data_IF_958405568717
#
_entry.id   IF_958405568717
#
_cell.length_a   1.000
_cell.length_b   1.000
_cell.length_c   1.000
_cell.angle_alpha   90.00
_cell.angle_beta   90.00
_cell.angle_gamma   90.00
#
_symmetry.space_group_name_H-M   'P 1'
#
loop_
_entity.id
_entity.type
_entity.pdbx_description
1 polymer ?
#
# COMPACT_ATOMS: atom_id res chain seq x y z
N UNK A 1 19.22 -2.15 14.10
CA UNK A 1 19.23 -3.10 13.23
C UNK A 1 17.92 -2.72 12.45
N UNK A 2 17.37 -2.21 13.53
CA UNK A 2 16.18 -1.75 12.53
C UNK A 2 16.60 -0.36 11.32
N UNK A 3 17.22 0.58 11.48
CA UNK A 3 17.54 1.76 10.74
C UNK A 3 17.99 1.25 9.74
N UNK A 4 18.92 0.40 9.77
CA UNK A 4 19.95 -0.61 8.59
C UNK A 4 18.92 -1.31 7.56
N UNK A 5 17.73 -1.85 7.98
CA UNK A 5 16.74 -2.50 7.05
C UNK A 5 15.71 -1.44 7.04
N UNK A 6 15.42 -0.44 7.27
CA UNK A 6 14.93 0.45 6.93
C UNK A 6 15.34 1.11 5.30
N UNK A 7 16.77 1.62 5.76
CA UNK A 7 17.23 2.12 4.39
C UNK A 7 17.70 1.25 3.30
N UNK A 8 17.85 -0.29 3.49
CA UNK A 8 17.53 -1.52 2.78
C UNK A 8 15.95 -1.67 2.13
N UNK A 9 15.17 -1.25 2.58
CA UNK A 9 13.54 -1.03 2.55
C UNK A 9 13.69 -0.24 1.08
N UNK A 10 13.97 1.39 1.60
CA UNK A 10 14.03 2.26 0.71
C UNK A 10 14.90 2.32 -0.56
N UNK A 11 16.13 1.79 -0.37
CA UNK A 11 16.92 1.28 -1.66
C UNK A 11 16.19 0.17 -2.86
N UNK A 12 15.61 -0.43 -1.82
CA UNK A 12 15.04 -1.75 -2.73
C UNK A 12 14.07 -0.85 -3.79
N UNK A 13 12.71 -0.08 -3.03
CA UNK A 13 11.77 0.57 -3.31
C UNK A 13 12.19 1.77 -4.61
N UNK A 14 13.58 2.15 -4.26
CA UNK A 14 13.90 3.24 -5.08
C UNK A 14 14.26 2.27 -6.85
N UNK A 15 15.37 1.13 -6.24
CA UNK A 15 15.33 0.28 -7.39
C UNK A 15 14.24 -0.39 -8.46
N UNK A 16 13.38 -0.83 -7.67
CA UNK A 16 12.25 -1.28 -8.03
C UNK A 16 11.38 -0.46 -8.57
N UNK A 17 11.15 0.45 -8.08
CA UNK A 17 10.19 1.94 -9.18
C UNK A 17 11.12 2.01 -10.43
N UNK A 18 12.59 2.50 -10.54
CA UNK A 18 13.10 2.63 -11.62
C UNK A 18 13.16 1.25 -12.42
N UNK A 19 13.06 0.13 -12.00
CA UNK A 19 12.91 -0.86 -12.94
C UNK A 19 11.80 -1.23 -13.53
N UNK A 20 10.38 -1.05 -12.75
CA UNK A 20 9.51 -0.69 -12.94
C UNK A 20 9.00 -0.22 -14.38
N UNK A 21 9.54 0.89 -14.62
CA UNK A 21 9.31 1.99 -16.08
C UNK A 21 10.00 1.13 -17.29
N UNK A 22 10.69 0.25 -17.04
CA UNK A 22 10.84 -0.63 -18.25
C UNK A 22 10.54 -1.71 -18.68
N UNK A 23 9.05 -1.80 -17.64
CA UNK A 23 8.29 -2.87 -17.66
C UNK A 23 7.42 -3.29 -18.31
N UNK A 24 6.69 -4.16 -18.87
CA UNK A 24 5.18 -4.05 -19.62
C UNK A 24 4.22 -3.76 -18.94
N UNK A 25 3.55 -2.39 -19.60
CA UNK A 25 2.26 -1.89 -18.97
C UNK A 25 0.90 -2.43 -18.91
N UNK A 26 1.29 -3.39 -19.39
CA UNK A 26 -0.79 -3.85 -19.90
C UNK A 26 -1.49 -3.03 -21.16
N UNK A 27 -2.09 -3.58 -21.68
CA UNK A 27 -2.68 -3.06 -22.68
C UNK A 27 -3.72 -2.15 -22.54
N UNK A 28 -4.16 -1.59 -21.09
CA UNK A 28 -4.80 -0.85 -20.45
C UNK A 28 -4.74 0.90 -20.16
N UNK A 29 -3.48 0.59 -20.32
CA UNK A 29 -2.68 2.22 -20.30
C UNK A 29 -2.92 2.69 -21.83
N UNK A 30 -3.43 4.30 -21.84
CA UNK A 30 -3.18 4.75 -22.55
C UNK A 30 -2.15 5.01 -23.97
N UNK A 31 -1.49 4.44 -24.85
CA UNK A 31 -0.33 5.00 -25.85
C UNK A 31 -0.40 6.52 -25.54
N UNK A 32 0.03 7.14 -24.70
CA UNK A 32 0.04 8.52 -24.74
C UNK A 32 1.53 8.39 -24.45
N UNK A 33 1.98 9.31 -25.55
CA UNK A 33 3.53 9.75 -25.48
C UNK A 33 3.71 10.35 -23.72
N UNK A 34 5.14 9.50 -23.53
CA UNK A 34 5.48 9.54 -21.89
C UNK A 34 6.27 11.56 -22.31
N UNK A 35 5.57 11.97 -21.08
CA UNK A 35 6.57 13.18 -20.64
C UNK A 35 7.65 13.38 -20.44
N UNK A 36 8.44 11.98 -20.84
CA UNK A 36 9.95 11.87 -20.62
C UNK A 36 10.36 10.89 -21.07
N UNK A 37 11.66 10.88 -21.59
CA UNK A 37 12.38 9.42 -21.79
C UNK A 37 12.45 8.78 -21.03
N UNK A 38 12.38 6.81 -21.08
CA UNK A 38 11.91 6.31 -19.97
C UNK A 38 12.94 6.21 -18.96
N UNK A 39 14.51 6.58 -19.16
CA UNK A 39 15.95 7.02 -18.31
C UNK A 39 15.53 7.86 -17.01
N UNK A 40 14.64 8.69 -18.13
CA UNK A 40 14.77 10.03 -16.69
C UNK A 40 13.65 9.68 -16.00
N UNK A 41 11.99 9.34 -16.21
CA UNK A 41 11.13 8.57 -15.82
C UNK A 41 11.78 7.66 -14.45
N UNK A 42 12.55 6.66 -15.03
CA UNK A 42 13.16 5.89 -13.84
C UNK A 42 13.89 6.53 -12.58
N UNK A 43 14.79 7.67 -13.26
CA UNK A 43 15.65 8.37 -12.24
C UNK A 43 15.09 9.33 -11.41
N UNK A 44 13.89 9.44 -12.03
CA UNK A 44 13.10 10.97 -11.29
C UNK A 44 12.10 9.64 -10.35
N UNK A 45 11.59 8.51 -10.33
CA UNK A 45 10.83 7.72 -10.03
C UNK A 45 12.50 7.04 -8.34
N UNK A 46 12.98 6.36 -9.21
CA UNK A 46 14.14 6.41 -7.74
C UNK A 46 14.49 7.56 -7.04
N UNK A 47 14.19 8.69 -7.36
CA UNK A 47 14.38 9.75 -6.41
C UNK A 47 13.48 10.35 -5.51
N UNK A 48 12.40 10.22 -6.15
CA UNK A 48 11.14 10.14 -5.67
C UNK A 48 11.17 9.56 -4.15
N UNK A 49 11.17 7.81 -4.52
CA UNK A 49 11.39 7.10 -3.83
C UNK A 49 12.46 7.12 -2.33
N UNK A 50 13.67 7.97 -2.57
CA UNK A 50 15.11 7.83 -1.82
C UNK A 50 14.13 9.08 -1.22
N UNK A 51 14.04 10.13 -1.70
CA UNK A 51 13.93 11.40 -1.00
C UNK A 51 12.61 11.70 -0.23
N UNK A 52 11.55 11.46 -1.21
CA UNK A 52 10.16 11.23 -0.46
C UNK A 52 9.68 10.75 0.44
N UNK A 53 9.33 9.36 -0.20
CA UNK A 53 9.24 8.49 0.87
C UNK A 53 10.28 7.89 1.89
N UNK A 54 11.74 7.73 1.54
CA UNK A 54 12.74 7.47 2.43
C UNK A 54 12.50 8.41 3.44
N UNK A 55 12.37 9.63 3.15
CA UNK A 55 12.21 11.44 4.44
C UNK A 55 11.14 10.89 4.94
N UNK A 56 9.78 10.69 4.56
CA UNK A 56 8.50 10.43 5.53
C UNK A 56 8.38 9.82 5.85
N UNK A 57 9.06 8.27 5.67
CA UNK A 57 9.42 7.17 6.14
C UNK A 57 10.07 6.60 7.40
N UNK A 58 11.10 7.81 6.98
CA UNK A 58 12.42 7.93 8.36
C UNK A 58 11.82 8.94 9.48
N UNK A 59 10.70 9.50 9.49
CA UNK A 59 9.80 10.69 10.50
C UNK A 59 9.18 10.02 10.60
N UNK A 60 8.43 8.85 10.14
CA UNK A 60 7.41 8.12 10.14
C UNK A 60 7.70 6.77 11.39
N UNK A 61 8.99 6.54 11.19
CA UNK A 61 9.90 5.31 11.58
C UNK A 61 10.19 6.14 13.33
N UNK A 62 10.54 7.23 13.45
CA UNK A 62 10.81 7.78 14.53
C UNK A 62 10.15 8.36 15.76
N UNK A 63 8.79 8.35 14.57
CA UNK A 63 7.27 8.80 15.55
C UNK A 63 6.18 7.41 16.15
N UNK A 64 6.76 6.88 14.93
CA UNK A 64 6.14 5.27 15.75
C UNK A 64 7.16 4.74 16.56
N UNK A 65 8.18 4.58 17.16
CA UNK A 65 8.65 4.47 18.12
C UNK A 65 8.18 5.32 19.46
N UNK A 66 8.62 6.56 19.38
CA UNK A 66 7.67 7.30 20.81
C UNK A 66 6.61 6.78 20.64
N UNK A 67 5.83 6.47 20.14
CA UNK A 67 4.31 5.74 20.29
C UNK A 67 4.30 4.42 20.86
N UNK A 68 5.48 3.94 20.95
CA UNK A 68 5.79 2.71 21.61
C UNK A 68 4.92 1.64 20.92
N UNK A 69 4.76 2.06 19.17
CA UNK A 69 4.87 0.57 18.13
C UNK A 69 5.96 -0.58 18.49
N UNK A 70 5.72 -1.49 18.05
CA UNK A 70 7.01 -2.22 17.53
C UNK A 70 7.83 -1.91 16.22
N UNK A 71 8.80 -1.66 16.44
CA UNK A 71 10.11 -1.31 15.70
C UNK A 71 10.04 -2.48 14.40
N UNK A 72 10.75 -2.10 13.22
CA UNK A 72 10.84 -2.63 12.23
C UNK A 72 11.73 -4.35 12.37
N UNK A 73 12.98 -4.27 13.26
CA UNK A 73 13.29 -5.59 14.13
C UNK A 73 13.37 -5.65 15.36
N UNK A 74 11.66 -5.72 16.43
CA UNK A 74 11.39 -5.46 17.55
C UNK A 74 11.93 -7.25 17.90
N UNK A 75 13.12 -7.15 19.30
CA UNK A 75 13.57 -8.59 19.46
C UNK A 75 12.24 -9.37 20.40
N UNK A 76 10.46 -8.79 20.60
CA UNK A 76 9.89 -9.05 21.34
C UNK A 76 8.85 -10.16 20.15
N UNK A 77 8.89 -9.70 18.79
CA UNK A 77 8.27 -9.86 17.96
C UNK A 77 9.15 -11.57 17.26
N UNK A 78 8.42 -12.68 17.46
CA UNK A 78 8.91 -13.60 17.27
C UNK A 78 9.11 -13.58 15.04
N UNK A 79 9.82 -14.50 14.58
CA UNK A 79 9.51 -14.45 12.90
C UNK A 79 8.29 -15.21 12.48
N UNK A 80 7.60 -15.71 13.13
CA UNK A 80 6.33 -15.99 12.65
C UNK A 80 5.27 -15.00 12.60
N UNK A 81 5.06 -13.87 13.85
CA UNK A 81 5.01 -13.20 13.65
C UNK A 81 4.80 -11.68 12.68
N UNK A 82 6.58 -11.53 12.41
CA UNK A 82 6.48 -10.85 11.20
C UNK A 82 6.79 -11.42 10.13
N UNK A 83 6.53 -12.40 9.33
CA UNK A 83 6.75 -12.92 8.27
C UNK A 83 5.03 -13.58 8.04
N UNK A 84 4.91 -14.82 8.72
CA UNK A 84 4.49 -16.19 8.36
C UNK A 84 2.85 -15.60 8.62
N UNK A 85 2.62 -14.49 9.89
CA UNK A 85 1.18 -14.60 10.02
C UNK A 85 0.47 -13.63 8.83
N UNK A 86 1.58 -12.42 8.64
CA UNK A 86 1.35 -11.86 7.35
C UNK A 86 1.01 -12.08 6.46
N UNK A 87 2.11 -13.21 5.72
CA UNK A 87 1.41 -13.96 4.90
C UNK A 87 0.18 -14.74 4.46
N UNK A 88 0.03 -15.70 5.80
CA UNK A 88 -1.27 -15.86 5.82
C UNK A 88 -2.28 -15.38 5.69
N UNK A 89 -2.28 -13.71 6.34
CA UNK A 89 -3.52 -12.95 6.89
C UNK A 89 -3.56 -12.38 5.35
N UNK A 90 -2.45 -11.72 4.87
CA UNK A 90 -2.40 -11.34 3.27
C UNK A 90 -2.58 -12.53 2.33
N UNK A 91 -2.22 -13.47 2.48
CA UNK A 91 -3.01 -14.61 1.19
C UNK A 91 -4.54 -14.73 1.45
N UNK A 92 -4.82 -14.82 2.80
CA UNK A 92 -6.60 -14.99 2.76
C UNK A 92 -7.13 -13.46 2.30
N UNK A 93 -6.76 -12.47 2.99
CA UNK A 93 -7.20 -10.96 2.05
C UNK A 93 -7.19 -10.79 1.07
N UNK A 94 -6.20 -11.76 0.05
CA UNK A 94 -5.98 -11.53 -1.85
C UNK A 94 -7.02 -12.40 -2.18
N UNK A 95 -7.37 -13.60 -1.72
CA UNK A 95 -8.50 -14.73 -1.61
C UNK A 95 -9.90 -13.54 -1.74
N UNK A 96 -9.94 -13.08 -0.65
CA UNK A 96 -10.97 -12.12 -0.27
C UNK A 96 -10.97 -11.16 -1.24
N UNK A 97 -10.35 -10.35 -1.85
CA UNK A 97 -10.41 -9.31 -2.99
C UNK A 97 -10.87 -9.99 -4.59
N UNK A 98 -10.42 -11.18 -4.69
CA UNK A 98 -10.10 -12.15 -5.86
C UNK A 98 -12.11 -12.06 -5.73
N UNK A 99 -12.85 -12.82 -4.94
CA UNK A 99 -14.43 -13.22 -4.08
C UNK A 99 -15.21 -11.63 -4.78
N UNK A 100 -14.61 -10.73 -3.99
CA UNK A 100 -15.24 -9.43 -3.77
C UNK A 100 -15.47 -8.89 -5.27
N UNK A 101 -14.16 -8.72 -6.40
CA UNK A 101 -14.07 -8.25 -7.51
C UNK A 101 -15.12 -9.09 -8.07
N UNK A 102 -15.12 -10.61 -8.22
CA UNK A 102 -15.77 -11.41 -8.94
C UNK A 102 -17.65 -10.98 -8.77
N UNK A 103 -18.02 -10.51 -7.82
CA UNK A 103 -19.39 -10.46 -7.64
C UNK A 103 -19.62 -8.78 -8.06
N UNK A 104 -18.86 -8.09 -7.53
CA UNK A 104 -18.99 -6.21 -7.44
C UNK A 104 -18.74 -6.43 -9.40
N UNK A 105 -18.31 -7.03 -10.07
CA UNK A 105 -17.87 -6.65 -11.54
C UNK A 105 -19.01 -6.46 -12.00
N UNK A 106 -19.88 -7.89 -11.58
CA UNK A 106 -21.53 -8.48 -12.43
C UNK A 106 -22.58 -7.30 -11.89
N UNK A 107 -22.72 -6.44 -11.63
CA UNK A 107 -23.18 -5.31 -10.99
C UNK A 107 -23.18 -3.79 -11.91
N UNK A 108 -21.88 -3.65 -12.72
CA UNK A 108 -21.76 -2.91 -13.67
C UNK A 108 -20.76 -2.71 -14.80
N UNK A 109 -21.06 -2.11 -15.40
CA UNK A 109 -20.31 -2.66 -17.14
C UNK A 109 -19.17 -2.55 -17.82
N UNK A 110 -17.89 -1.99 -16.56
CA UNK A 110 -16.44 -2.09 -16.73
C UNK A 110 -15.90 -3.47 -16.17
N UNK A 111 -16.91 -4.56 -16.20
CA UNK A 111 -15.82 -5.22 -15.94
C UNK A 111 -14.88 -5.99 -14.80
N UNK A 112 -14.61 -6.77 -14.20
CA UNK A 112 -13.44 -7.10 -13.85
C UNK A 112 -12.45 -6.34 -13.31
N UNK A 113 -11.87 -5.88 -12.37
CA UNK A 113 -10.69 -4.93 -12.17
C UNK A 113 -9.25 -5.16 -12.82
N UNK A 114 -8.83 -4.24 -13.81
CA UNK A 114 -7.67 -5.07 -14.56
C UNK A 114 -5.91 -5.33 -13.42
N UNK A 115 -5.40 -5.92 -13.92
CA UNK A 115 -4.34 -6.48 -13.36
C UNK A 115 -2.80 -6.33 -13.95
N UNK A 116 -1.64 -5.91 -13.09
CA UNK A 116 -0.88 -5.72 -14.37
C UNK A 116 -0.17 -6.94 -14.74
N UNK A 117 0.34 -7.04 -15.88
CA UNK A 117 0.88 -8.45 -16.90
C UNK A 117 1.95 -8.89 -15.84
N UNK A 118 2.68 -10.14 -15.86
CA UNK A 118 4.00 -10.75 -15.52
C UNK A 118 4.54 -10.30 -16.29
N UNK A 119 5.62 -10.18 -15.60
CA UNK A 119 6.37 -9.79 -14.22
C UNK A 119 6.38 -8.46 -13.69
N UNK A 120 5.74 -7.48 -14.68
CA UNK A 120 5.16 -5.98 -13.79
C UNK A 120 3.88 -6.51 -12.59
N UNK A 121 3.59 -7.43 -12.71
CA UNK A 121 2.48 -7.34 -10.99
C UNK A 121 3.44 -7.99 -10.12
N UNK A 122 4.53 -9.18 -9.92
CA UNK A 122 5.27 -9.25 -8.92
C UNK A 122 5.92 -7.65 -8.84
N UNK A 123 6.69 -6.95 -9.50
CA UNK A 123 7.54 -5.73 -9.18
C UNK A 123 6.19 -5.09 -8.65
N UNK A 124 5.36 -4.60 -9.29
CA UNK A 124 4.77 -3.67 -8.52
C UNK A 124 3.59 -4.21 -7.51
N UNK A 125 3.56 -5.68 -6.90
CA UNK A 125 3.37 -6.13 -5.65
C UNK A 125 4.38 -5.38 -4.70
N UNK A 126 5.99 -5.68 -5.08
CA UNK A 126 7.11 -5.16 -4.25
C UNK A 126 6.91 -4.07 -3.93
N UNK A 127 6.85 -2.83 -4.55
CA UNK A 127 6.57 -1.65 -4.58
C UNK A 127 5.53 -1.05 -3.90
N UNK A 128 4.38 -1.54 -3.97
CA UNK A 128 3.03 -1.44 -3.32
C UNK A 128 3.13 -1.42 -1.79
N UNK A 129 3.47 -2.70 -1.37
CA UNK A 129 3.43 -3.64 -0.46
C UNK A 129 4.74 -2.54 0.47
N UNK A 130 5.86 -2.28 0.19
CA UNK A 130 7.09 -1.27 0.59
C UNK A 130 6.55 0.31 0.70
N UNK A 131 6.23 0.67 -0.45
CA UNK A 131 5.85 2.27 -0.67
C UNK A 131 4.43 2.83 -0.45
N UNK A 132 3.29 2.16 -0.34
CA UNK A 132 2.30 2.79 0.50
C UNK A 132 1.81 2.08 2.08
N UNK A 133 2.73 1.16 2.55
CA UNK A 133 2.51 1.26 3.42
C UNK A 133 4.30 1.80 4.16
N UNK A 134 4.84 2.85 3.74
CA UNK A 134 5.61 3.72 4.29
C UNK A 134 4.59 5.18 3.97
N UNK A 135 3.98 5.27 3.36
CA UNK A 135 3.20 6.13 2.97
C UNK A 135 1.97 6.55 4.16
N UNK A 136 1.36 5.50 4.04
CA UNK A 136 -0.40 5.26 5.03
C UNK A 136 -0.07 4.55 6.37
N UNK A 137 1.15 3.64 6.64
CA UNK A 137 1.16 3.44 8.14
C UNK A 137 1.89 3.83 8.95
N UNK A 138 3.51 4.04 8.47
CA UNK A 138 4.76 4.36 8.74
C UNK A 138 4.56 6.14 8.81
N UNK A 139 4.41 6.63 8.01
CA UNK A 139 4.25 7.95 7.98
C UNK A 139 2.82 8.33 8.71
N UNK A 140 2.02 8.68 7.85
CA UNK A 140 0.76 9.01 8.25
C UNK A 140 0.41 8.75 9.82
N UNK A 141 -0.06 7.46 9.84
CA UNK A 141 -0.28 7.02 11.45
C UNK A 141 -0.10 7.25 12.39
N UNK A 142 1.04 6.69 11.97
CA UNK A 142 2.15 7.19 13.07
C UNK A 142 2.37 9.23 13.54
N UNK A 143 2.15 9.85 12.29
CA UNK A 143 2.39 11.42 12.34
C UNK A 143 0.78 11.60 13.18
N UNK A 144 0.24 11.51 12.61
CA UNK A 144 -1.59 11.30 13.04
C UNK A 144 -1.86 11.74 14.35
N UNK A 145 -1.18 9.65 14.85
CA UNK A 145 -1.20 9.73 16.24
C UNK A 145 -0.44 10.41 16.87
N UNK A 146 0.68 10.84 16.39
CA UNK A 146 1.92 11.12 17.18
C UNK A 146 1.07 12.50 17.65
N UNK A 147 0.79 13.14 16.83
CA UNK A 147 0.29 15.00 16.54
C UNK A 147 -1.35 15.50 17.74
N UNK A 148 -1.62 13.87 17.61
CA UNK A 148 -3.19 14.08 18.26
C UNK A 148 -3.14 13.70 19.76
N UNK A 149 -3.08 12.46 19.45
CA UNK A 149 -2.64 12.05 21.03
C UNK A 149 -1.44 12.40 22.05
N UNK A 150 -0.13 12.59 21.08
CA UNK A 150 1.27 13.24 22.03
C UNK A 150 1.20 14.88 22.17
N UNK A 151 0.88 15.40 21.12
CA UNK A 151 1.10 17.09 21.08
C UNK A 151 -0.32 17.12 21.69
N UNK A 152 -1.32 17.30 21.07
CA UNK A 152 -2.52 17.99 21.44
C UNK A 152 -3.38 17.45 22.46
N UNK A 153 -3.04 16.18 22.84
CA UNK A 153 -3.72 15.52 23.87
C UNK A 153 -2.88 15.47 25.27
N UNK A 154 -1.77 15.33 24.82
CA UNK A 154 -1.16 15.56 25.93
C UNK A 154 -0.87 14.22 26.30
N UNK A 155 -0.37 13.48 25.11
CA UNK A 155 -0.52 11.61 25.26
C UNK A 155 -1.64 11.40 26.73
N UNK A 156 -2.95 11.56 26.02
CA UNK A 156 -3.78 11.25 26.25
C UNK A 156 -4.55 10.37 25.14
N UNK A 157 -5.03 9.17 25.42
CA UNK A 157 -6.62 8.47 24.45
C UNK A 157 -6.12 8.10 23.35
N UNK A 158 -4.06 7.51 23.27
CA UNK A 158 -3.69 6.63 22.12
C UNK A 158 -4.31 6.04 21.69
N UNK A 159 -4.77 5.22 22.05
CA UNK A 159 -5.41 3.93 21.31
C UNK A 159 -6.76 4.04 21.09
N UNK A 160 -7.63 5.34 21.23
CA UNK A 160 -9.15 5.55 20.71
C UNK A 160 -8.47 7.05 19.17
N UNK A 161 -7.59 7.57 19.42
CA UNK A 161 -6.85 8.40 18.34
C UNK A 161 -6.31 7.12 16.96
N UNK A 162 -5.33 6.19 17.60
CA UNK A 162 -5.46 5.60 16.41
C UNK A 162 -6.09 4.60 15.66
N UNK A 163 -7.16 4.45 16.29
CA UNK A 163 -8.39 3.25 15.58
C UNK A 163 -9.01 4.93 14.50
N UNK A 164 -9.14 6.39 15.52
CA UNK A 164 -10.03 7.22 14.36
C UNK A 164 -8.71 7.44 12.94
N UNK A 165 -7.88 7.31 13.39
CA UNK A 165 -6.50 8.17 12.62
C UNK A 165 -6.63 6.96 11.53
N UNK A 166 -6.40 5.66 11.62
CA UNK A 166 -6.46 4.20 10.95
C UNK A 166 -7.93 4.26 10.21
N UNK A 167 -9.23 4.63 10.39
CA UNK A 167 -10.09 4.74 9.37
C UNK A 167 -9.45 5.85 8.69
N UNK A 168 -9.72 7.38 9.36
CA UNK A 168 -9.21 7.74 7.88
C UNK A 168 -7.64 7.63 7.13
N UNK A 169 -6.94 6.67 7.32
CA UNK A 169 -5.91 6.66 6.67
C UNK A 169 -6.36 5.25 5.47
N UNK A 170 -7.18 4.43 5.86
CA UNK A 170 -8.16 3.73 5.37
C UNK A 170 -8.82 3.98 3.94
N UNK A 171 -9.60 5.32 4.11
CA UNK A 171 -10.37 6.18 3.45
C UNK A 171 -9.32 7.24 2.58
N UNK A 172 -8.59 7.46 3.11
CA UNK A 172 -7.69 8.54 2.05
C UNK A 172 -6.64 7.36 1.24
N UNK A 173 -6.33 6.14 1.80
CA UNK A 173 -5.59 5.15 0.85
C UNK A 173 -6.79 4.64 -0.32
N UNK A 174 -7.99 4.57 -0.17
CA UNK A 174 -9.46 4.19 -1.07
C UNK A 174 -9.36 5.19 -2.35
N UNK A 175 -9.77 6.56 -1.08
CA UNK A 175 -9.90 7.55 -2.75
C UNK A 175 -8.28 7.93 -3.30
N UNK A 176 -7.49 7.78 -2.60
CA UNK A 176 -6.15 7.77 -3.60
C UNK A 176 -5.71 7.20 -4.37
N UNK A 177 -6.64 5.75 -4.80
CA UNK A 177 -6.62 5.00 -5.86
C UNK A 177 -7.87 5.23 -6.87
N UNK A 178 -8.34 6.01 -6.64
CA UNK A 178 -9.68 6.53 -7.66
C UNK A 178 -9.10 7.22 -9.23
N UNK A 179 -8.23 8.10 -9.23
CA UNK A 179 -7.21 8.41 -10.33
C UNK A 179 -6.48 7.41 -10.92
N UNK A 180 -6.53 6.46 -10.64
CA UNK A 180 -5.65 5.10 -11.59
C UNK A 180 -6.69 4.43 -12.07
N UNK A 181 -8.01 4.32 -11.11
CA UNK A 181 -9.35 3.56 -11.77
C UNK A 181 -9.49 4.51 -12.65
N UNK A 182 -9.71 5.77 -12.67
CA UNK A 182 -10.23 7.05 -14.07
C UNK A 182 -9.49 6.27 -15.00
N UNK A 183 -8.20 6.38 -14.96
CA UNK A 183 -6.86 6.03 -15.77
C UNK A 183 -7.10 4.55 -16.32
N UNK A 184 -7.41 3.74 -15.89
CA UNK A 184 -7.37 2.35 -16.21
C UNK A 184 -9.09 2.37 -17.42
N UNK A 185 -9.87 2.79 -16.61
CA UNK A 185 -10.76 2.72 -17.28
C UNK A 185 -11.29 3.74 -18.51
N UNK A 186 -10.63 4.81 -18.62
CA UNK A 186 -10.80 5.39 -19.19
C UNK A 186 -11.90 6.58 -18.90
N UNK A 187 -12.15 6.75 -17.71
CA UNK A 187 -13.23 7.47 -17.30
C UNK A 187 -12.73 9.32 -16.84
N UNK A 188 -13.12 10.29 -17.44
CA UNK A 188 -13.07 11.66 -17.37
C UNK A 188 -13.25 12.34 -15.78
N UNK A 189 -14.65 11.83 -15.42
CA UNK A 189 -14.59 12.42 -14.04
C UNK A 189 -15.35 11.21 -12.84
N UNK A 190 -14.91 12.12 -11.73
CA UNK A 190 -15.33 11.13 -11.17
C UNK A 190 -16.77 10.73 -10.43
N UNK A 191 -18.15 11.45 -11.41
CA UNK A 191 -19.22 11.22 -11.38
C UNK A 191 -19.65 9.76 -12.59
N UNK A 192 -18.48 9.56 -13.35
CA UNK A 192 -18.95 8.64 -14.33
C UNK A 192 -18.39 7.32 -13.87
N UNK A 193 -17.75 7.25 -12.18
CA UNK A 193 -17.54 6.00 -11.48
C UNK A 193 -18.42 5.55 -10.94
N UNK A 194 -19.00 4.08 -11.23
CA UNK A 194 -19.87 3.65 -10.67
C UNK A 194 -20.25 3.23 -9.11
N UNK A 195 -21.46 3.70 -8.46
CA UNK A 195 -21.22 3.92 -6.95
C UNK A 195 -20.84 2.75 -6.01
N UNK A 196 -21.05 1.54 -7.19
CA UNK A 196 -20.66 0.22 -6.96
C UNK A 196 -19.26 0.20 -6.97
N UNK A 197 -18.56 0.31 -7.59
CA UNK A 197 -17.00 0.52 -8.05
C UNK A 197 -16.31 1.26 -6.82
N UNK A 198 -16.82 2.69 -6.71
CA UNK A 198 -16.47 3.34 -4.95
C UNK A 198 -16.22 2.40 -4.38
N UNK A 199 -17.93 1.56 -3.76
CA UNK A 199 -17.81 1.04 -2.63
C UNK A 199 -17.31 -0.32 -2.88
N UNK A 200 -16.56 -0.81 -3.83
CA UNK A 200 -15.56 -2.27 -3.92
C UNK A 200 -14.34 -1.66 -3.76
N UNK A 201 -13.50 -0.39 -4.14
CA UNK A 201 -12.47 -0.25 -3.65
C UNK A 201 -12.74 0.89 -2.07
N UNK A 202 -13.82 1.00 -1.71
CA UNK A 202 -13.36 1.48 -0.46
C UNK A 202 -13.37 0.36 0.74
N UNK A 203 -14.05 -0.59 0.03
CA UNK A 203 -13.92 -2.42 0.76
C UNK A 203 -12.57 -3.31 0.79
N UNK A 204 -12.14 -2.97 -0.50
CA UNK A 204 -11.07 -3.70 -0.61
C UNK A 204 -9.95 -2.72 -0.07
N UNK A 205 -9.74 -1.35 0.07
CA UNK A 205 -8.49 -0.89 0.39
C UNK A 205 -8.84 -0.64 1.73
N UNK A 206 -9.80 -0.38 2.64
CA UNK A 206 -10.16 -0.62 3.62
C UNK A 206 -9.97 -1.80 4.74
N UNK A 207 -10.12 -3.05 3.78
CA UNK A 207 -9.58 -4.37 5.05
C UNK A 207 -7.95 -4.42 4.39
N UNK A 208 -7.55 -4.17 3.98
CA UNK A 208 -5.93 -4.43 3.95
C UNK A 208 -5.02 -3.76 4.53
N UNK A 209 -6.14 -2.09 4.47
CA UNK A 209 -5.50 -0.79 5.51
C UNK A 209 -5.79 -1.18 7.21
N UNK A 210 -7.29 -1.51 7.40
CA UNK A 210 -7.06 -2.24 8.90
C UNK A 210 -5.73 -3.26 9.90
N UNK A 211 -5.86 -4.21 8.66
CA UNK A 211 -5.21 -5.09 8.85
C UNK A 211 -3.88 -4.95 9.00
N UNK A 212 -3.68 -4.34 7.43
CA UNK A 212 -2.23 -3.71 7.80
C UNK A 212 -1.64 -2.67 8.94
N UNK A 213 -2.87 -1.63 9.50
CA UNK A 213 -2.25 -1.24 10.79
C UNK A 213 -2.49 -1.72 12.00
N UNK A 214 -3.11 -2.43 11.92
CA UNK A 214 -3.17 -3.56 13.27
C UNK A 214 -1.92 -4.09 13.28
N UNK A 215 -1.61 -4.86 12.23
CA UNK A 215 -0.26 -5.31 12.72
C UNK A 215 0.91 -4.20 12.60
N UNK A 216 1.01 -3.24 11.94
CA UNK A 216 1.84 -2.56 11.95
C UNK A 216 1.86 -2.19 13.69
N UNK A 217 0.69 -1.87 14.50
CA UNK A 217 1.47 -1.24 15.77
C UNK A 217 1.81 -2.75 16.77
N UNK A 218 1.23 -3.70 16.09
CA UNK A 218 1.58 -4.66 17.01
C UNK A 218 2.79 -5.55 16.84
N UNK A 219 3.45 -5.88 15.90
CA UNK A 219 4.22 -6.75 15.13
C UNK A 219 5.12 -5.78 14.13
N UNK A 220 5.16 -4.34 13.80
CA UNK A 220 5.67 -3.69 13.17
C UNK A 220 5.63 -3.77 11.92
N UNK A 221 6.65 -2.69 11.42
CA UNK A 221 6.79 -2.34 9.35
C UNK A 221 6.90 -3.59 8.73
N UNK A 222 7.63 -4.21 8.89
CA UNK A 222 7.47 -6.01 7.75
C UNK A 222 6.25 -6.76 8.29
N UNK A 223 5.63 -6.79 9.01
CA UNK A 223 4.27 -6.99 9.13
C UNK A 223 3.26 -6.57 7.93
N UNK A 224 3.22 -5.20 8.34
CA UNK A 224 2.38 -4.33 7.70
C UNK A 224 2.83 -4.98 5.58
N UNK A 225 4.07 -4.57 5.85
CA UNK A 225 4.22 -4.53 4.10
C UNK A 225 4.45 -5.92 3.87
N UNK A 226 4.25 -7.31 4.87
CA UNK A 226 4.07 -8.52 4.67
C UNK A 226 2.84 -8.74 3.81
N UNK A 227 1.47 -8.19 5.15
CA UNK A 227 0.43 -8.31 4.83
C UNK A 227 0.23 -7.55 3.40
N UNK A 228 0.35 -6.51 2.89
CA UNK A 228 0.31 -5.73 1.60
C UNK A 228 0.61 -6.94 0.58
N UNK A 229 2.18 -7.13 0.39
CA UNK A 229 2.82 -7.45 -0.48
C UNK A 229 2.42 -9.10 -0.54
N UNK A 230 1.80 -10.25 -0.02
CA UNK A 230 1.15 -11.13 0.15
C UNK A 230 -0.19 -11.32 -0.26
N UNK A 231 -0.97 -9.92 -0.20
CA UNK A 231 -2.80 -9.49 -0.60
C UNK A 231 -2.17 -9.90 -1.99
N UNK A 232 -1.10 -8.84 -2.83
CA UNK A 232 -1.07 -8.27 -4.29
C UNK A 232 -0.68 -9.69 -4.86
N UNK A 233 0.31 -10.37 -3.88
CA UNK A 233 0.92 -11.60 -4.83
C UNK A 233 -0.42 -12.36 -4.84
N UNK A 234 -1.75 -12.84 -4.30
CA UNK A 234 -2.70 -13.50 -4.43
C UNK A 234 -3.68 -12.69 -5.00
N UNK A 235 -3.65 -11.21 -5.34
CA UNK A 235 -4.51 -10.68 -5.76
C UNK A 235 -4.14 -10.24 -7.38
N UNK A 236 -3.28 -9.92 -7.64
CA UNK A 236 -2.38 -9.46 -9.35
C UNK A 236 -1.53 -10.35 -9.68
N UNK A 237 -0.67 -10.88 -8.89
CA UNK A 237 0.24 -12.53 -9.89
C UNK A 237 -0.42 -13.67 -10.15
N UNK A 238 -1.09 -14.01 -9.37
CA UNK A 238 -1.69 -15.66 -9.30
C UNK A 238 -3.07 -15.39 -9.91
N UNK A 239 -4.17 -14.17 -9.34
CA UNK A 239 -5.04 -14.19 -10.55
C UNK A 239 -4.65 -13.64 -11.41
N UNK A 240 -3.80 -12.64 -11.89
CA UNK A 240 -3.67 -12.11 -13.54
C UNK A 240 -2.77 -13.32 -13.95
N UNK A 241 -2.28 -14.45 -13.84
CA UNK A 241 -2.21 -15.43 -14.74
C UNK A 241 -3.27 -16.31 -14.97
N UNK A 242 -4.35 -16.31 -14.15
CA UNK A 242 -5.10 -17.23 -14.56
C UNK A 242 -6.60 -16.69 -15.21
N UNK A 243 -6.57 -15.41 -15.22
CA UNK A 243 -7.92 -14.37 -16.05
C UNK A 243 -7.47 -14.24 -17.43
#
# INVERSE_FOLDING_TARGET
LSIKIYIGLIITLAILAAINVFLPQGAFLPTQTLPASKPVLALANAAIMLILYGGLGFLGLKLSSKLGFADIWDLKVSNKQRFLIPALVGGVIGIFFILADVIFSKFHSLGSLPHPPFPTSLVASAIAGIGEEVIFRLFFISFWVWLISYVILKNRWQNKVFWVVTLFSALAFAFGHLPSFMLLFGLKTIGEIPLVLISEIILLNGVISFFAAYYFRKFGFLAAVGIHFWTDIIWHVIRGIIS
#
